data_IF_279674799015
#
_entry.id   IF_279674799015
#
_cell.length_a   1.000
_cell.length_b   1.000
_cell.length_c   1.000
_cell.angle_alpha   90.00
_cell.angle_beta   90.00
_cell.angle_gamma   90.00
#
_symmetry.space_group_name_H-M   'P 1'
#
loop_
_entity.id
_entity.type
_entity.pdbx_description
1 polymer ?
#
# COMPACT_ATOMS: atom_id res chain seq x y z
N UNK A 1 33.37 -15.91 -1.84
CA UNK A 1 33.04 -16.37 -0.46
C UNK A 1 32.99 -15.12 0.68
N UNK A 2 31.91 -14.35 0.43
CA UNK A 2 31.90 -13.14 1.53
C UNK A 2 30.23 -13.22 2.42
N UNK A 3 30.60 -13.56 3.46
CA UNK A 3 29.40 -13.54 4.38
C UNK A 3 28.45 -11.99 5.07
N UNK A 4 27.89 -11.81 4.46
CA UNK A 4 26.90 -10.88 4.93
C UNK A 4 26.42 -10.74 5.75
N UNK A 5 27.45 -9.93 7.05
CA UNK A 5 27.17 -9.59 8.27
C UNK A 5 26.55 -8.38 8.73
N UNK A 6 25.61 -8.45 9.95
CA UNK A 6 24.83 -6.92 10.27
C UNK A 6 25.01 -5.56 9.96
N UNK A 7 27.27 -5.60 9.20
CA UNK A 7 27.52 -4.34 9.24
C UNK A 7 27.04 -3.82 7.51
N UNK A 8 26.87 -4.55 6.97
CA UNK A 8 26.74 -4.58 5.48
C UNK A 8 25.09 -3.62 4.84
N UNK A 9 24.47 -2.92 5.68
CA UNK A 9 23.19 -2.26 5.85
C UNK A 9 23.69 -0.65 5.37
N UNK A 10 25.21 -0.23 6.07
CA UNK A 10 25.47 1.01 6.01
C UNK A 10 26.48 1.78 4.99
N UNK A 11 26.50 0.22 3.96
CA UNK A 11 27.36 0.48 2.78
C UNK A 11 26.34 0.71 1.40
N UNK A 12 25.43 1.38 1.29
CA UNK A 12 24.34 1.78 0.10
C UNK A 12 24.57 2.87 0.26
N UNK A 13 25.37 4.17 -1.19
CA UNK A 13 25.44 5.19 -1.20
C UNK A 13 23.88 5.75 -1.41
N UNK A 14 23.29 4.79 -2.34
CA UNK A 14 21.65 4.99 -2.62
C UNK A 14 20.99 5.02 -1.26
N UNK A 15 21.30 4.71 0.09
CA UNK A 15 20.42 4.61 1.19
C UNK A 15 20.93 5.70 1.55
N UNK A 16 21.66 6.84 1.60
CA UNK A 16 21.99 7.87 2.48
C UNK A 16 21.76 8.66 1.15
N UNK A 17 21.58 9.05 0.16
CA UNK A 17 21.40 10.13 -0.72
C UNK A 17 19.47 10.31 -0.67
N UNK A 18 18.50 9.27 -0.31
CA UNK A 18 17.50 9.30 -0.52
C UNK A 18 17.24 10.22 0.84
N UNK A 19 17.77 9.63 2.07
CA UNK A 19 17.87 10.47 3.29
C UNK A 19 18.70 12.54 3.24
N UNK A 20 19.43 12.37 2.55
CA UNK A 20 19.49 13.77 2.32
C UNK A 20 19.13 14.66 1.50
N UNK A 21 17.85 14.37 0.85
CA UNK A 21 17.23 15.20 0.30
C UNK A 21 15.64 15.89 1.16
N UNK A 22 15.79 15.42 2.26
CA UNK A 22 14.58 15.82 2.97
C UNK A 22 14.89 16.85 3.59
N UNK A 23 15.96 17.78 3.93
CA UNK A 23 16.79 18.71 5.06
C UNK A 23 16.01 20.39 4.32
N UNK A 24 15.91 20.84 2.93
CA UNK A 24 15.50 21.65 2.57
C UNK A 24 13.97 21.95 1.85
N UNK A 25 12.90 21.71 2.55
CA UNK A 25 11.86 22.71 2.42
C UNK A 25 10.97 23.61 3.09
N UNK A 26 10.72 24.66 3.25
CA UNK A 26 10.27 25.21 4.14
C UNK A 26 9.07 26.14 3.26
N UNK A 27 7.75 25.80 3.65
CA UNK A 27 6.69 26.64 3.40
C UNK A 27 5.12 26.51 4.78
N UNK A 28 5.12 27.58 4.88
CA UNK A 28 4.01 28.02 6.43
C UNK A 28 2.71 27.77 5.88
N UNK A 29 1.65 27.38 6.62
CA UNK A 29 0.34 27.25 5.69
C UNK A 29 -0.32 28.77 6.27
N UNK A 30 -1.04 29.71 5.61
CA UNK A 30 -1.65 30.53 5.96
C UNK A 30 -3.41 30.00 6.48
N UNK A 31 -4.10 30.10 7.54
CA UNK A 31 -5.07 29.79 7.61
C UNK A 31 -6.10 31.04 6.88
N UNK A 32 -6.91 30.52 6.21
CA UNK A 32 -8.39 31.81 6.12
C UNK A 32 -9.49 30.95 6.42
N UNK A 33 -10.47 31.36 7.56
CA UNK A 33 -11.47 30.96 7.73
C UNK A 33 -12.65 31.70 7.13
N UNK A 34 -13.26 31.54 5.78
CA UNK A 34 -14.40 32.13 5.75
C UNK A 34 -15.77 31.69 6.20
N UNK A 35 -17.13 31.90 6.25
CA UNK A 35 -17.97 31.58 7.24
C UNK A 35 -19.40 31.71 5.75
N UNK A 36 -19.99 31.01 5.33
CA UNK A 36 -21.97 31.37 4.75
C UNK A 36 -21.96 30.03 4.36
N UNK A 37 -23.30 29.31 3.86
CA UNK A 37 -24.22 30.04 4.76
C UNK A 37 -25.63 28.91 3.95
N UNK A 38 -26.21 28.65 5.20
CA UNK A 38 -27.11 27.36 5.45
C UNK A 38 -28.35 27.41 3.97
N UNK A 39 -28.02 26.53 3.25
CA UNK A 39 -29.59 25.92 2.57
C UNK A 39 -29.51 24.50 2.36
N UNK A 40 -30.85 24.45 2.94
CA UNK A 40 -31.24 22.78 3.29
C UNK A 40 -31.96 22.47 1.97
N UNK A 41 -31.43 21.35 1.36
CA UNK A 41 -31.88 20.78 0.40
C UNK A 41 -31.43 19.92 0.70
N UNK A 42 -32.51 18.52 1.34
CA UNK A 42 -32.16 17.20 1.82
C UNK A 42 -32.39 16.33 0.92
N UNK A 43 -31.77 16.24 0.19
CA UNK A 43 -31.11 15.25 -0.69
C UNK A 43 -29.60 14.85 -1.57
N UNK A 44 -28.73 15.48 -0.44
CA UNK A 44 -27.37 15.04 -0.99
C UNK A 44 -27.34 13.36 -1.03
N UNK A 45 -26.81 13.03 -2.35
CA UNK A 45 -26.05 11.75 -2.52
C UNK A 45 -25.21 11.56 -1.19
N UNK A 46 -24.26 12.32 -0.74
CA UNK A 46 -23.23 11.94 -0.01
C UNK A 46 -23.40 11.59 0.95
N UNK A 47 -24.94 11.61 1.70
CA UNK A 47 -25.34 10.95 3.05
C UNK A 47 -25.76 10.03 2.88
N UNK A 48 -26.01 8.81 1.99
CA UNK A 48 -26.70 7.40 2.10
C UNK A 48 -25.37 6.80 3.76
N UNK A 49 -25.75 6.07 4.44
CA UNK A 49 -25.58 5.60 5.29
C UNK A 49 -25.52 4.21 4.66
N UNK A 50 -24.54 3.18 4.51
CA UNK A 50 -23.84 2.19 4.41
C UNK A 50 -24.57 1.26 4.57
N UNK A 51 -25.88 0.62 4.11
CA UNK A 51 -26.38 -0.73 4.83
C UNK A 51 -25.79 -1.86 5.79
N UNK A 52 -26.79 -2.34 6.26
CA UNK A 52 -25.51 -3.56 6.90
C UNK A 52 -25.31 -5.11 6.05
N UNK A 53 -26.58 -4.61 4.81
CA UNK A 53 -25.90 -6.02 4.38
C UNK A 53 -25.25 -5.87 3.05
N UNK A 54 -24.88 -4.62 2.53
CA UNK A 54 -23.87 -4.21 1.87
C UNK A 54 -22.78 -4.14 2.34
N UNK A 55 -22.45 -3.73 3.72
CA UNK A 55 -21.31 -4.01 4.45
C UNK A 55 -20.86 -5.26 4.76
N UNK A 56 -21.72 -5.86 4.83
CA UNK A 56 -21.09 -7.86 4.34
C UNK A 56 -20.83 -8.35 3.30
N UNK A 57 -21.65 -7.72 2.37
CA UNK A 57 -21.11 -8.21 0.80
C UNK A 57 -19.84 -7.84 0.53
N UNK A 58 -19.59 -6.63 1.01
CA UNK A 58 -18.03 -5.77 0.65
C UNK A 58 -16.70 -6.72 1.65
N UNK A 59 -17.28 -7.21 2.94
CA UNK A 59 -16.42 -7.66 3.57
C UNK A 59 -16.19 -9.38 3.02
N UNK A 60 -17.21 -10.20 2.62
CA UNK A 60 -17.48 -10.91 2.49
C UNK A 60 -16.47 -11.11 0.82
N UNK A 61 -16.78 -10.13 -0.09
CA UNK A 61 -15.49 -9.66 -1.23
C UNK A 61 -14.59 -10.13 -0.74
N UNK A 62 -14.20 -8.51 0.20
CA UNK A 62 -12.73 -8.58 0.83
C UNK A 62 -12.31 -9.72 1.50
N UNK A 63 -12.88 -11.03 2.04
CA UNK A 63 -12.48 -12.72 2.39
C UNK A 63 -10.96 -13.27 1.17
N UNK A 64 -11.36 -12.64 0.21
CA UNK A 64 -10.38 -12.69 -1.33
C UNK A 64 -8.75 -12.84 -0.99
N UNK A 65 -9.05 -12.01 -0.22
CA UNK A 65 -7.27 -11.17 0.18
C UNK A 65 -6.65 -11.95 0.86
N UNK A 66 -7.51 -12.75 1.64
CA UNK A 66 -6.71 -13.61 2.65
C UNK A 66 -6.65 -15.15 2.16
N UNK A 67 -7.52 -15.17 1.11
CA UNK A 67 -7.11 -16.83 -0.11
C UNK A 67 -6.14 -16.55 -1.19
N UNK A 68 -6.14 -15.36 -1.40
CA UNK A 68 -4.92 -14.98 -2.92
C UNK A 68 -3.86 -14.86 -2.39
N UNK A 69 -2.76 -15.57 -2.95
CA UNK A 69 -1.49 -15.69 -2.10
C UNK A 69 -0.97 -14.36 -3.38
N UNK A 70 0.68 -14.12 -2.75
CA UNK A 70 1.11 -13.12 -3.27
C UNK A 70 2.18 -14.03 -4.27
N UNK A 71 1.49 -13.45 -5.75
CA UNK A 71 1.75 -14.43 -7.40
C UNK A 71 3.33 -14.22 -7.56
N UNK A 72 3.90 -13.17 -6.89
CA UNK A 72 5.34 -13.31 -6.72
C UNK A 72 5.82 -14.56 -6.11
N UNK A 73 5.90 -14.60 -4.95
CA UNK A 73 6.13 -15.73 -4.47
C UNK A 73 6.07 -17.38 -4.84
N UNK A 74 4.29 -17.49 -5.54
CA UNK A 74 4.15 -18.43 -5.68
C UNK A 74 4.98 -18.62 -6.99
N UNK A 75 5.19 -18.19 -7.88
CA UNK A 75 6.47 -18.28 -9.28
C UNK A 75 7.34 -18.50 -8.90
N UNK A 76 7.80 -18.57 -7.54
CA UNK A 76 8.73 -18.87 -6.94
C UNK A 76 9.31 -19.72 -6.14
N UNK A 77 8.55 -20.65 -6.49
CA UNK A 77 7.79 -22.10 -5.62
C UNK A 77 8.15 -22.03 -3.95
N UNK A 78 7.70 -20.67 -3.60
CA UNK A 78 7.87 -20.58 -1.71
C UNK A 78 6.59 -21.14 -1.56
N UNK A 79 7.12 -22.69 -1.01
CA UNK A 79 6.10 -23.15 0.18
C UNK A 79 5.51 -22.56 1.27
N UNK A 80 4.26 -22.74 1.33
CA UNK A 80 2.91 -21.73 2.04
C UNK A 80 4.01 -20.30 1.86
N UNK A 81 3.43 -19.60 0.86
CA UNK A 81 3.28 -17.81 0.76
C UNK A 81 2.19 -16.93 1.45
N UNK A 82 2.65 -16.13 1.77
CA UNK A 82 1.96 -15.26 2.52
C UNK A 82 0.68 -15.08 1.51
N UNK A 83 -0.44 -14.42 1.85
CA UNK A 83 -1.80 -13.65 1.32
C UNK A 83 -1.39 -12.19 1.44
N UNK A 84 -2.16 -11.62 0.16
CA UNK A 84 -2.42 -10.43 -0.08
C UNK A 84 -2.83 -9.42 1.12
N UNK A 85 -3.67 -10.39 1.90
CA UNK A 85 -4.02 -9.50 3.64
C UNK A 85 -2.60 -9.76 4.88
N UNK A 86 -1.87 -10.57 4.41
CA UNK A 86 -1.00 -11.12 5.32
C UNK A 86 0.36 -9.88 5.53
N UNK A 87 0.59 -9.23 3.71
CA UNK A 87 1.57 -8.10 2.84
C UNK A 87 0.72 -6.76 3.93
N UNK A 88 -0.44 -6.27 3.34
CA UNK A 88 -1.16 -5.38 4.21
C UNK A 88 -1.37 -4.93 5.63
N UNK A 89 -1.52 -6.49 6.07
CA UNK A 89 -0.99 -6.18 8.02
C UNK A 89 -0.35 -5.98 7.98
N UNK A 90 0.99 -6.43 7.97
CA UNK A 90 2.31 -6.15 8.19
C UNK A 90 2.78 -4.68 7.88
N UNK A 91 2.26 -4.14 6.82
CA UNK A 91 2.45 -2.50 6.34
C UNK A 91 1.50 -1.56 7.34
N UNK A 92 0.34 -2.21 7.77
CA UNK A 92 -0.61 -1.61 8.68
C UNK A 92 0.37 -1.07 9.71
N UNK A 93 1.04 -2.46 10.39
CA UNK A 93 1.86 -2.38 11.46
C UNK A 93 2.97 -0.92 11.20
N UNK A 94 3.86 -1.77 10.42
CA UNK A 94 4.90 -0.36 9.72
C UNK A 94 4.67 0.68 10.02
N UNK A 95 3.46 1.50 9.65
CA UNK A 95 2.67 2.37 9.85
C UNK A 95 2.09 2.91 10.90
N UNK A 96 2.25 2.52 11.64
CA UNK A 96 2.08 2.89 13.01
C UNK A 96 2.87 2.63 14.17
N UNK A 97 4.12 1.87 13.73
CA UNK A 97 5.00 2.35 14.38
C UNK A 97 5.98 2.79 13.93
N UNK A 98 5.78 3.55 12.66
CA UNK A 98 7.06 4.57 12.06
C UNK A 98 6.92 6.02 12.54
N UNK A 99 5.40 6.90 13.22
CA UNK A 99 5.80 7.56 14.26
C UNK A 99 6.90 8.43 15.02
N UNK A 100 7.69 7.34 15.38
CA UNK A 100 8.86 7.05 15.90
C UNK A 100 10.44 7.71 15.02
N UNK A 101 9.77 7.74 13.48
CA UNK A 101 10.78 7.63 12.84
C UNK A 101 11.03 9.01 12.67
N UNK A 102 12.52 9.76 12.76
CA UNK A 102 12.74 11.26 12.86
C UNK A 102 12.54 12.15 11.31
N UNK A 103 11.57 12.71 11.03
CA UNK A 103 11.21 13.94 10.47
C UNK A 103 10.09 13.33 9.31
N UNK A 104 9.53 12.56 10.07
CA UNK A 104 7.93 11.76 9.56
C UNK A 104 7.52 12.96 10.71
N UNK A 105 6.38 14.05 10.21
CA UNK A 105 5.66 14.92 10.73
C UNK A 105 4.80 14.02 11.52
N UNK A 106 5.19 14.06 13.09
CA UNK A 106 4.18 13.36 14.38
C UNK A 106 2.47 13.88 14.33
N UNK A 107 1.70 14.24 13.09
CA UNK A 107 1.00 14.48 13.29
C UNK A 107 0.05 12.94 13.09
N UNK A 108 -0.65 12.46 13.62
CA UNK A 108 -1.62 11.67 14.00
C UNK A 108 -2.35 11.10 13.34
N UNK A 109 -3.09 12.15 12.83
CA UNK A 109 -3.84 12.56 11.31
C UNK A 109 -3.17 12.05 10.07
N UNK A 110 -2.03 12.10 9.66
CA UNK A 110 -0.81 11.51 9.38
C UNK A 110 -0.89 10.06 8.85
N UNK A 111 -0.46 9.88 10.20
CA UNK A 111 0.04 8.31 10.70
C UNK A 111 -1.25 7.43 9.92
N UNK A 112 -2.66 7.65 10.64
CA UNK A 112 -3.67 7.34 10.55
C UNK A 112 -3.94 6.81 9.05
N UNK A 113 -3.82 8.04 8.29
CA UNK A 113 -3.94 8.23 6.72
C UNK A 113 -3.44 7.27 6.14
N UNK A 114 -1.69 6.78 6.72
CA UNK A 114 -0.80 5.66 6.11
C UNK A 114 -1.80 4.45 6.76
N UNK A 115 -1.91 4.11 7.74
CA UNK A 115 -2.83 2.70 7.76
C UNK A 115 -3.65 2.33 6.96
N UNK A 116 -4.54 3.44 7.26
CA UNK A 116 -5.39 3.36 5.99
C UNK A 116 -5.42 3.42 4.88
N UNK A 117 -4.65 3.66 4.15
CA UNK A 117 -4.26 3.55 2.98
C UNK A 117 -3.14 2.15 2.81
N UNK A 118 -2.24 1.68 3.87
CA UNK A 118 -1.80 0.22 3.70
C UNK A 118 -2.43 -0.57 3.58
N UNK A 119 -3.96 -0.74 4.18
CA UNK A 119 -5.11 -1.63 4.00
C UNK A 119 -5.49 -1.32 3.17
N UNK A 120 -5.87 -0.50 2.13
CA UNK A 120 -6.38 -0.33 0.72
C UNK A 120 -6.12 -0.30 -0.43
N UNK A 121 -4.76 -0.30 -0.33
CA UNK A 121 -3.85 0.03 -1.54
C UNK A 121 -4.17 -1.31 -2.47
N UNK A 122 -3.67 -2.25 -2.20
CA UNK A 122 -4.33 -4.06 -2.86
C UNK A 122 -5.43 -4.10 -2.22
N UNK A 123 -6.39 -3.55 -2.33
CA UNK A 123 -7.34 -3.91 -2.12
C UNK A 123 -8.87 -4.31 -3.18
N UNK A 124 -8.14 -3.73 -4.38
CA UNK A 124 -8.73 -4.30 -5.81
C UNK A 124 -8.57 -5.52 -6.18
N UNK A 125 -6.79 -5.91 -5.75
CA UNK A 125 -6.53 -7.63 -6.09
C UNK A 125 -7.26 -8.41 -6.02
N UNK A 126 -8.38 -8.44 -4.92
CA UNK A 126 -9.19 -9.25 -4.16
C UNK A 126 -10.21 -9.71 -5.91
N UNK A 127 -10.48 -9.32 -6.72
CA UNK A 127 -11.35 -8.89 -8.15
C UNK A 127 -10.07 -9.69 -8.86
N UNK A 128 -9.13 -8.48 -9.11
CA UNK A 128 -8.23 -8.46 -10.42
C UNK A 128 -6.83 -9.63 -10.36
N UNK A 129 -6.76 -10.53 -8.71
CA UNK A 129 -5.59 -11.49 -8.58
C UNK A 129 -4.40 -10.03 -8.13
N UNK A 130 -3.45 -10.77 -7.78
CA UNK A 130 -1.59 -9.94 -7.86
C UNK A 130 -1.29 -10.16 -8.99
N UNK A 131 -1.21 -9.47 -9.75
CA UNK A 131 -0.71 -9.12 -10.95
C UNK A 131 0.75 -8.72 -11.34
N UNK A 132 1.79 -9.50 -11.46
CA UNK A 132 2.94 -9.32 -11.22
C UNK A 132 3.71 -8.38 -12.66
N UNK A 133 5.28 -8.08 -12.66
CA UNK A 133 5.71 -7.88 -13.83
C UNK A 133 5.83 -8.64 -14.79
N UNK A 134 6.02 -9.79 -14.57
CA UNK A 134 6.01 -11.36 -15.48
C UNK A 134 4.71 -11.60 -16.19
N UNK A 135 3.94 -10.90 -15.53
CA UNK A 135 2.64 -11.01 -16.02
C UNK A 135 2.31 -10.64 -17.66
N UNK A 136 2.78 -9.60 -18.16
CA UNK A 136 3.24 -8.90 -19.27
C UNK A 136 1.84 -8.00 -19.63
N UNK A 137 1.86 -7.54 -18.50
CA UNK A 137 0.25 -7.13 -18.56
C UNK A 137 1.10 -5.44 -18.60
N UNK A 138 0.80 -4.41 -18.98
CA UNK A 138 1.21 -2.95 -18.68
C UNK A 138 0.35 -2.25 -17.74
N UNK A 139 1.54 -0.82 -17.44
CA UNK A 139 0.90 -0.03 -16.00
C UNK A 139 -0.54 0.47 -15.95
N UNK A 140 -0.51 0.57 -17.27
CA UNK A 140 -1.76 1.31 -17.87
C UNK A 140 -2.84 0.17 -17.70
N UNK A 141 -2.81 -0.98 -18.10
CA UNK A 141 -4.09 -1.73 -17.92
C UNK A 141 -3.84 -2.54 -16.57
N UNK A 142 -3.42 -2.49 -15.94
CA UNK A 142 -3.17 -2.76 -14.69
C UNK A 142 -3.95 -2.10 -13.61
N UNK A 143 -3.58 -0.38 -13.86
CA UNK A 143 -4.38 0.31 -13.12
C UNK A 143 -5.57 0.84 -13.66
N UNK A 144 -5.82 0.39 -15.03
CA UNK A 144 -7.73 0.49 -15.40
C UNK A 144 -8.61 -0.68 -14.45
N UNK A 145 -7.83 -1.73 -14.81
CA UNK A 145 -8.73 -2.99 -13.95
C UNK A 145 -8.56 -2.62 -12.82
N UNK A 146 -7.94 -2.59 -11.61
CA UNK A 146 -7.52 -2.21 -10.53
C UNK A 146 -8.50 -1.53 -10.03
N UNK A 147 -8.63 0.05 -10.70
CA UNK A 147 -9.55 0.76 -11.12
C UNK A 147 -11.07 0.35 -11.37
N UNK A 148 -11.02 -0.20 -11.87
CA UNK A 148 -12.26 -0.83 -12.27
C UNK A 148 -13.01 -1.78 -11.48
N UNK A 149 -12.09 -2.58 -10.61
CA UNK A 149 -12.42 -3.38 -9.30
C UNK A 149 -12.61 -2.86 -8.08
N UNK A 150 -12.06 -1.12 -7.94
CA UNK A 150 -12.20 -0.40 -6.93
C UNK A 150 -13.57 0.06 -6.94
N UNK A 151 -14.03 0.40 -8.23
CA UNK A 151 -15.32 1.21 -7.93
C UNK A 151 -16.14 0.34 -7.73
N UNK A 152 -16.36 -0.83 -8.67
CA UNK A 152 -17.38 -1.91 -7.97
C UNK A 152 -17.13 -2.33 -6.69
N UNK A 153 -16.21 -2.55 -6.04
CA UNK A 153 -16.17 -2.76 -4.62
C UNK A 153 -16.98 -1.29 -3.78
N UNK A 154 -16.43 0.09 -4.60
CA UNK A 154 -17.52 1.09 -3.55
C UNK A 154 -18.56 0.86 -3.94
N UNK A 155 -19.15 0.82 -5.20
CA UNK A 155 -20.57 0.63 -5.10
C UNK A 155 -21.36 -0.52 -4.59
N UNK A 156 -20.59 -1.95 -4.81
CA UNK A 156 -21.07 -3.02 -3.38
C UNK A 156 -20.94 -2.56 -2.16
N UNK A 157 -20.12 -1.48 -1.83
CA UNK A 157 -20.53 -0.86 -0.10
C UNK A 157 -21.52 0.28 -0.08
N UNK A 158 -21.97 0.33 -1.46
CA UNK A 158 -24.03 1.06 -0.98
C UNK A 158 -23.05 3.00 -1.52
N UNK A 159 -21.47 3.14 -1.75
CA UNK A 159 -21.19 4.44 -2.50
C UNK A 159 -21.28 5.33 -0.96
N UNK A 160 -21.78 6.39 -1.15
CA UNK A 160 -21.54 7.72 -0.58
C UNK A 160 -19.74 8.01 0.05
N UNK A 161 -19.45 8.57 1.59
CA UNK A 161 -18.32 9.04 2.06
C UNK A 161 -17.54 7.98 2.42
N UNK A 162 -18.07 7.00 2.91
CA UNK A 162 -16.80 5.75 3.11
C UNK A 162 -16.66 4.91 1.76
N UNK A 163 -17.01 4.92 1.13
CA UNK A 163 -16.69 4.60 -0.54
C UNK A 163 -16.27 5.65 -1.28
N UNK A 164 -16.36 6.53 -1.12
CA UNK A 164 -15.17 8.05 -1.13
C UNK A 164 -13.95 8.12 -0.95
N UNK A 165 -13.91 7.93 0.54
CA UNK A 165 -12.89 7.66 1.59
C UNK A 165 -11.57 6.78 0.86
N UNK A 166 -12.02 5.42 0.41
CA UNK A 166 -11.72 4.10 0.01
C UNK A 166 -11.23 4.59 -1.32
N UNK A 167 -11.76 4.80 -2.33
CA UNK A 167 -11.80 5.63 -3.81
C UNK A 167 -10.45 6.36 -3.57
N UNK A 168 -10.42 7.53 -3.04
CA UNK A 168 -9.62 9.01 -2.94
C UNK A 168 -8.14 8.05 -2.22
N UNK A 169 -7.68 6.94 -1.02
CA UNK A 169 -7.20 6.53 -0.39
C UNK A 169 -6.72 5.81 -1.72
N UNK A 170 -7.16 4.86 -2.82
CA UNK A 170 -6.19 4.07 -3.25
C UNK A 170 -5.66 5.28 -4.55
N UNK A 171 -6.53 6.62 -4.96
CA UNK A 171 -6.29 6.95 -5.84
C UNK A 171 -4.55 8.01 -5.88
N UNK A 172 -4.75 8.24 -4.32
CA UNK A 172 -3.80 8.84 -3.67
C UNK A 172 -2.51 8.19 -3.62
N UNK A 173 -2.54 6.61 -3.50
CA UNK A 173 -1.85 6.12 -3.19
C UNK A 173 -0.82 5.40 -5.21
N UNK A 174 -1.98 5.31 -5.45
CA UNK A 174 -1.65 5.31 -7.17
C UNK A 174 -1.01 6.05 -7.57
N UNK A 175 -1.21 7.58 -7.83
CA UNK A 175 -0.33 8.56 -8.20
C UNK A 175 0.57 9.20 -7.45
N UNK A 176 0.95 8.92 -6.16
CA UNK A 176 2.30 8.85 -5.25
C UNK A 176 2.05 10.35 -5.10
N UNK A 177 0.69 10.68 -4.97
CA UNK A 177 0.68 12.44 -4.74
C UNK A 177 0.66 13.01 -3.44
N UNK A 178 0.55 12.70 -2.46
CA UNK A 178 0.73 12.90 -0.98
C UNK A 178 2.43 12.26 -0.31
N UNK A 179 2.68 12.92 0.92
CA UNK A 179 4.32 11.94 1.13
C UNK A 179 3.85 11.00 2.23
N UNK A 180 2.15 10.49 2.73
CA UNK A 180 1.68 9.64 3.02
C UNK A 180 1.99 8.67 1.95
N UNK A 181 1.61 8.54 0.85
CA UNK A 181 1.16 7.94 -0.45
C UNK A 181 3.05 7.20 -0.29
N UNK A 182 3.87 8.28 -0.51
CA UNK A 182 5.46 7.82 -0.70
C UNK A 182 5.48 7.45 0.03
N UNK A 183 5.46 7.05 1.42
CA UNK A 183 5.93 6.57 2.37
C UNK A 183 5.51 5.04 2.70
N UNK A 184 3.90 5.18 2.70
CA UNK A 184 3.37 3.82 1.97
C UNK A 184 3.87 2.85 1.14
N UNK A 185 4.50 3.61 -0.11
CA UNK A 185 5.14 2.59 -1.32
C UNK A 185 6.30 2.02 -1.14
N UNK A 186 7.09 2.88 -0.05
CA UNK A 186 8.38 2.65 0.71
C UNK A 186 8.25 1.63 1.85
N UNK A 187 6.98 1.78 2.44
CA UNK A 187 6.58 0.23 3.61
C UNK A 187 6.54 -1.07 3.03
N UNK A 188 5.70 -0.74 1.65
CA UNK A 188 5.17 -1.75 0.70
C UNK A 188 6.93 -2.62 0.31
N UNK A 189 7.86 -1.77 -0.10
CA UNK A 189 8.71 -2.37 -1.03
C UNK A 189 9.89 -2.76 0.42
N UNK A 190 9.74 -2.05 1.72
CA UNK A 190 10.55 -2.78 2.93
C UNK A 190 9.78 -3.98 3.37
N UNK A 191 8.47 -3.90 3.27
CA UNK A 191 7.67 -5.13 3.71
C UNK A 191 7.72 -6.39 2.32
N UNK A 192 7.70 -6.00 1.29
CA UNK A 192 8.32 -7.17 0.30
C UNK A 192 9.96 -7.89 0.55
N UNK A 193 11.30 -6.85 0.93
CA UNK A 193 12.48 -7.47 1.44
C UNK A 193 12.53 -8.35 2.05
N UNK A 194 11.77 -7.52 3.16
CA UNK A 194 11.65 -8.33 5.18
C UNK A 194 10.97 -9.70 4.18
N UNK A 195 9.94 -9.71 4.05
CA UNK A 195 9.68 -11.26 3.61
C UNK A 195 10.41 -11.93 2.72
N UNK A 196 11.00 -11.66 1.84
CA UNK A 196 12.20 -12.07 1.02
C UNK A 196 13.19 -12.99 2.11
N UNK A 197 13.52 -11.98 3.28
CA UNK A 197 14.73 -12.59 3.78
C UNK A 197 14.14 -13.69 4.95
N UNK A 198 13.10 -12.87 5.16
CA UNK A 198 11.83 -14.41 6.15
C UNK A 198 12.20 -15.32 5.29
N UNK A 199 11.92 -15.75 4.18
CA UNK A 199 11.88 -17.04 3.30
C UNK A 199 12.98 -17.33 2.92
N UNK A 200 14.23 -16.73 2.74
CA UNK A 200 15.56 -17.30 2.76
C UNK A 200 16.17 -17.78 4.01
N UNK A 201 15.59 -17.30 5.11
CA UNK A 201 16.01 -17.93 6.77
C UNK A 201 15.46 -19.16 6.57
N UNK A 202 14.28 -19.06 6.44
CA UNK A 202 13.17 -19.91 6.97
C UNK A 202 13.73 -21.42 5.99
N UNK A 203 13.97 -21.53 4.64
CA UNK A 203 13.82 -22.50 3.54
C UNK A 203 15.89 -22.88 3.28
N UNK A 204 16.82 -24.03 3.31
CA UNK A 204 15.98 -25.19 2.55
C UNK A 204 15.74 -24.64 1.23
N UNK A 205 16.29 -23.48 0.67
CA UNK A 205 16.48 -23.22 -0.50
C UNK A 205 17.62 -22.90 -0.90
N UNK A 206 18.99 -23.30 -1.07
CA UNK A 206 19.86 -22.43 -2.04
C UNK A 206 19.60 -21.51 -3.02
N UNK A 207 19.39 -20.05 -2.49
CA UNK A 207 19.80 -18.94 -3.20
C UNK A 207 20.35 -18.54 -3.55
N UNK A 208 21.80 -19.09 -3.28
CA UNK A 208 22.77 -18.98 -3.90
C UNK A 208 23.48 -18.73 -5.12
N UNK A 209 22.46 -18.08 -6.09
CA UNK A 209 22.56 -17.45 -7.22
C UNK A 209 23.07 -15.88 -7.68
N UNK A 210 23.85 -15.63 -7.52
CA UNK A 210 24.64 -14.26 -8.09
C UNK A 210 23.90 -12.83 -8.85
N UNK A 211 22.62 -13.80 -9.46
CA UNK A 211 21.92 -13.49 -10.17
C UNK A 211 20.34 -12.59 -9.67
N UNK A 212 20.75 -12.57 -8.65
CA UNK A 212 18.92 -12.15 -7.66
C UNK A 212 19.11 -10.57 -7.71
N UNK A 213 20.11 -9.81 -7.28
CA UNK A 213 20.28 -8.48 -7.40
C UNK A 213 20.38 -7.90 -8.64
N UNK A 214 20.81 -8.40 -9.66
CA UNK A 214 20.94 -7.82 -10.73
C UNK A 214 20.19 -7.52 -11.98
N UNK A 215 18.59 -8.03 -11.64
CA UNK A 215 17.37 -7.24 -11.79
C UNK A 215 16.70 -5.97 -11.32
N UNK A 216 16.92 -4.73 -11.97
CA UNK A 216 16.29 -4.25 -11.10
C UNK A 216 15.11 -4.54 -10.46
N UNK A 217 14.28 -3.98 -9.01
CA UNK A 217 13.17 -4.55 -8.28
C UNK A 217 12.14 -3.84 -9.02
N UNK A 218 11.94 -4.47 -9.82
CA UNK A 218 10.71 -3.59 -10.76
C UNK A 218 9.36 -4.43 -10.38
N UNK A 219 9.02 -4.19 -8.80
CA UNK A 219 7.98 -4.72 -8.29
C UNK A 219 7.05 -3.30 -8.25
N UNK A 220 6.07 -2.26 -8.88
CA UNK A 220 5.26 -1.21 -9.40
C UNK A 220 4.58 -0.96 -8.30
#
# INVERSE_FOLDING_TARGET
>A
MWSVSRSSLTTFPSFISSLNKFTSFSSTPKLLRMASSSSNNNNNPDNASVSPSSAIDFLTLCHRLKTTKRAGWVKREVQNPESISDHMYRMGLMALISADIPGVNRDKYALFWCVKMAIVHDMAEAIVGDITPCDGISKTEKSRREREALDHMCNLLGGGSRAKEIHDLWMEYEESSSLEAKIVKDFDKVEMILQALEYEKGKAVNISGDNYWKSPLSFS
#
